data_IF_835450154090
#
_entry.id   IF_835450154090
#
_cell.length_a   1.000
_cell.length_b   1.000
_cell.length_c   1.000
_cell.angle_alpha   90.00
_cell.angle_beta   90.00
_cell.angle_gamma   90.00
#
_symmetry.space_group_name_H-M   'P 1'
#
loop_
_entity.id
_entity.type
_entity.pdbx_description
1 polymer ?
#
# COMPACT_ATOMS: atom_id res chain seq x y z
N UNK A 1 14.75 -30.92 -12.28
CA UNK A 1 16.14 -30.20 -11.57
C UNK A 1 14.78 -29.11 -10.80
N UNK A 2 14.23 -29.04 -9.23
CA UNK A 2 13.79 -27.87 -8.98
C UNK A 2 14.37 -26.71 -8.86
N UNK A 3 14.37 -25.26 -9.39
CA UNK A 3 15.11 -24.08 -9.04
C UNK A 3 14.00 -23.41 -8.17
N UNK A 4 14.83 -22.46 -6.80
CA UNK A 4 14.07 -21.34 -6.35
C UNK A 4 14.60 -20.21 -6.78
N UNK A 5 13.47 -19.43 -6.52
CA UNK A 5 13.13 -18.13 -7.10
C UNK A 5 12.77 -17.29 -5.83
N UNK A 6 13.46 -16.49 -5.19
CA UNK A 6 13.07 -15.55 -3.69
C UNK A 6 12.99 -13.90 -3.92
N UNK A 7 11.94 -13.42 -3.97
CA UNK A 7 11.71 -12.38 -4.37
C UNK A 7 10.82 -11.81 -3.13
N UNK A 8 11.19 -10.21 -2.93
CA UNK A 8 10.54 -9.15 -1.82
C UNK A 8 9.22 -9.00 -2.37
N UNK A 9 8.32 -8.32 -1.36
CA UNK A 9 7.16 -8.08 -1.79
C UNK A 9 6.45 -7.37 -2.96
N UNK A 10 7.44 -6.34 -3.39
CA UNK A 10 7.15 -5.79 -4.30
C UNK A 10 8.02 -5.79 -5.44
N UNK A 11 8.77 -7.04 -5.77
CA UNK A 11 9.68 -7.81 -6.33
C UNK A 11 8.55 -9.06 -7.36
N UNK A 12 7.41 -9.23 -6.82
CA UNK A 12 6.32 -10.28 -7.43
C UNK A 12 5.46 -9.65 -7.84
N UNK A 13 5.28 -8.80 -8.46
CA UNK A 13 4.25 -7.99 -9.37
C UNK A 13 5.39 -8.35 -11.12
N UNK A 14 5.22 -9.40 -11.66
CA UNK A 14 6.13 -9.62 -12.78
C UNK A 14 5.53 -9.90 -14.05
N UNK A 15 5.71 -9.16 -15.81
CA UNK A 15 5.49 -9.76 -16.91
C UNK A 15 6.68 -10.39 -17.27
N UNK A 16 7.81 -9.39 -17.60
CA UNK A 16 9.07 -10.07 -18.18
C UNK A 16 9.91 -9.07 -17.50
N UNK A 17 11.00 -10.28 -16.65
CA UNK A 17 12.11 -9.53 -16.12
C UNK A 17 13.13 -10.93 -16.24
N UNK A 18 14.17 -10.79 -16.50
CA UNK A 18 15.20 -11.36 -16.02
C UNK A 18 15.64 -11.63 -14.44
N UNK A 19 15.90 -12.62 -13.88
CA UNK A 19 15.28 -13.09 -12.83
C UNK A 19 16.70 -14.06 -12.18
N UNK A 20 17.18 -13.83 -10.96
CA UNK A 20 18.29 -14.81 -10.82
C UNK A 20 17.75 -15.77 -9.38
N UNK A 21 17.59 -17.28 -9.69
CA UNK A 21 17.59 -17.55 -8.68
C UNK A 21 18.35 -18.28 -7.71
N UNK A 22 18.54 -18.58 -6.66
CA UNK A 22 18.87 -19.29 -5.00
C UNK A 22 20.13 -19.31 -5.73
N UNK A 23 20.37 -20.14 -7.10
CA UNK A 23 21.74 -20.81 -7.32
C UNK A 23 22.48 -20.22 -8.00
N UNK A 24 22.23 -19.20 -8.31
CA UNK A 24 22.64 -17.92 -8.95
C UNK A 24 23.24 -17.85 -10.37
N UNK A 25 22.14 -19.05 -11.40
CA UNK A 25 21.17 -19.07 -12.10
C UNK A 25 20.45 -18.14 -12.78
N UNK A 26 20.29 -17.81 -13.85
CA UNK A 26 19.05 -16.63 -14.55
C UNK A 26 18.30 -17.44 -15.23
N UNK A 27 17.38 -16.62 -15.32
CA UNK A 27 16.35 -16.99 -16.39
C UNK A 27 15.88 -15.91 -17.07
N UNK A 28 14.66 -15.76 -18.49
CA UNK A 28 14.29 -14.83 -18.61
C UNK A 28 12.84 -14.77 -18.54
N UNK A 29 12.19 -14.43 -17.61
CA UNK A 29 10.56 -14.69 -17.50
C UNK A 29 9.59 -13.70 -18.58
N UNK A 30 8.93 -14.36 -19.12
CA UNK A 30 7.87 -13.60 -20.44
C UNK A 30 6.34 -14.05 -20.10
N UNK A 31 5.83 -14.11 -19.17
CA UNK A 31 4.30 -13.53 -19.03
C UNK A 31 3.75 -13.47 -20.07
N UNK A 32 2.63 -13.68 -20.20
CA UNK A 32 1.66 -13.37 -21.20
C UNK A 32 1.13 -11.84 -20.72
N UNK A 33 0.96 -12.09 -19.23
CA UNK A 33 0.09 -10.75 -18.67
C UNK A 33 0.69 -10.78 -17.36
N UNK A 34 1.07 -9.46 -17.00
CA UNK A 34 1.77 -9.00 -15.24
C UNK A 34 0.63 -9.65 -14.43
N UNK A 35 1.61 -10.79 -13.77
CA UNK A 35 0.97 -11.71 -12.45
C UNK A 35 1.73 -10.92 -10.96
N UNK A 36 0.64 -11.48 -9.94
CA UNK A 36 1.64 -11.10 -8.68
C UNK A 36 1.73 -12.42 -8.12
N UNK A 37 3.21 -12.97 -8.22
CA UNK A 37 3.59 -13.98 -7.76
C UNK A 37 3.31 -14.57 -5.71
N UNK A 38 3.31 -15.62 -5.68
CA UNK A 38 3.12 -15.99 -3.78
C UNK A 38 3.67 -16.82 -3.85
N UNK A 39 4.53 -16.88 -2.58
CA UNK A 39 5.17 -17.91 -1.80
C UNK A 39 4.49 -19.18 -2.02
N UNK A 40 5.08 -20.43 -2.55
CA UNK A 40 4.40 -21.87 -3.00
C UNK A 40 4.10 -21.39 -4.45
N UNK A 41 4.06 -20.50 -5.36
CA UNK A 41 3.78 -20.50 -6.40
C UNK A 41 4.75 -21.31 -7.26
N UNK A 42 4.69 -22.33 -8.81
CA UNK A 42 5.56 -22.76 -9.68
C UNK A 42 5.64 -21.91 -10.62
N UNK A 43 6.73 -22.02 -10.91
CA UNK A 43 7.07 -21.26 -12.47
C UNK A 43 7.23 -22.74 -13.31
N UNK A 44 6.72 -22.73 -14.78
CA UNK A 44 7.29 -24.06 -15.21
C UNK A 44 8.32 -23.42 -16.42
N UNK A 45 8.96 -23.96 -16.57
CA UNK A 45 9.84 -23.37 -17.87
C UNK A 45 10.11 -24.05 -19.26
N UNK A 46 10.32 -23.60 -20.03
CA UNK A 46 9.95 -23.97 -21.91
C UNK A 46 10.81 -26.01 -21.31
N UNK A 47 11.38 -26.26 -21.24
CA UNK A 47 12.19 -27.47 -20.69
C UNK A 47 11.76 -28.66 -19.61
N UNK A 48 10.32 -28.06 -19.34
CA UNK A 48 9.56 -28.44 -18.25
C UNK A 48 9.86 -28.35 -16.77
N UNK A 49 11.06 -27.79 -16.63
CA UNK A 49 11.83 -27.52 -15.17
C UNK A 49 11.02 -26.73 -14.37
N UNK A 50 10.51 -27.19 -13.22
CA UNK A 50 9.96 -26.38 -11.67
C UNK A 50 10.62 -24.95 -11.61
N UNK A 51 10.53 -24.04 -11.23
CA UNK A 51 11.18 -23.01 -10.29
C UNK A 51 10.02 -22.56 -9.41
N UNK A 52 10.48 -23.07 -8.07
CA UNK A 52 9.20 -22.48 -7.15
C UNK A 52 10.00 -20.95 -6.53
N UNK A 53 8.52 -20.43 -6.23
CA UNK A 53 8.50 -19.22 -5.48
C UNK A 53 8.56 -18.91 -4.43
N UNK A 54 9.44 -18.33 -3.34
CA UNK A 54 9.76 -18.06 -2.22
C UNK A 54 9.80 -16.94 -1.85
N UNK A 55 8.92 -16.00 -0.73
CA UNK A 55 9.05 -14.95 -0.49
C UNK A 55 10.35 -14.36 -0.12
N UNK A 56 11.20 -13.85 -0.59
CA UNK A 56 12.16 -13.31 0.90
C UNK A 56 11.92 -12.90 1.80
N UNK A 57 13.28 -12.90 2.71
CA UNK A 57 13.19 -12.39 3.56
C UNK A 57 13.35 -10.78 3.81
N UNK A 58 11.79 -9.66 4.16
CA UNK A 58 12.02 -8.56 3.98
C UNK A 58 12.12 -7.90 5.72
N UNK A 59 12.59 -6.64 6.03
CA UNK A 59 12.25 -5.64 7.14
C UNK A 59 11.22 -5.68 7.61
N UNK A 60 10.56 -5.98 8.38
CA UNK A 60 9.26 -6.17 9.06
C UNK A 60 9.08 -5.19 10.19
N UNK A 61 8.24 -4.70 10.81
CA UNK A 61 7.42 -4.21 12.01
C UNK A 61 6.76 -5.72 12.26
N UNK A 62 6.75 -6.35 13.04
CA UNK A 62 5.69 -7.32 14.27
C UNK A 62 4.47 -6.57 14.86
N UNK A 63 3.86 -6.51 14.69
CA UNK A 63 2.89 -5.57 15.39
C UNK A 63 1.81 -6.55 16.61
N UNK A 64 1.70 -6.59 17.69
CA UNK A 64 0.84 -7.21 18.81
C UNK A 64 0.26 -6.20 19.47
N UNK A 65 -0.68 -6.45 20.06
CA UNK A 65 -1.67 -5.87 21.22
C UNK A 65 -1.88 -6.31 22.28
N UNK A 66 -2.16 -5.93 24.07
CA UNK A 66 -2.80 -6.32 24.81
C UNK A 66 -4.15 -7.37 24.48
N UNK A 67 -4.68 -7.34 23.53
CA UNK A 67 -6.07 -8.15 23.32
C UNK A 67 -6.26 -8.45 21.87
N UNK A 68 -7.38 -9.05 21.67
CA UNK A 68 -7.75 -9.65 19.71
C UNK A 68 -8.21 -8.36 19.91
N UNK A 69 -9.61 -7.55 20.26
CA UNK A 69 -10.04 -6.19 20.02
C UNK A 69 -9.18 -5.50 19.62
N UNK A 70 -8.00 -5.20 20.51
CA UNK A 70 -7.18 -3.95 19.99
C UNK A 70 -6.58 -4.61 18.90
N UNK A 71 -6.30 -5.58 18.75
CA UNK A 71 -5.27 -5.85 17.31
C UNK A 71 -6.33 -5.82 16.23
N UNK A 72 -7.30 -6.07 16.49
CA UNK A 72 -8.41 -5.29 15.59
C UNK A 72 -8.65 -4.05 15.06
N UNK A 73 -8.70 -3.46 15.87
CA UNK A 73 -8.35 -2.24 15.64
C UNK A 73 -7.15 -1.08 15.29
N UNK A 74 -6.45 -2.15 15.72
CA UNK A 74 -4.72 -1.85 14.88
C UNK A 74 -4.76 -1.80 13.34
N UNK A 75 -5.77 -3.11 13.02
CA UNK A 75 -5.80 -3.42 11.60
C UNK A 75 -6.72 -2.67 10.92
N UNK A 76 -7.43 -2.35 11.54
CA UNK A 76 -8.64 -1.39 10.89
C UNK A 76 -7.70 0.15 10.77
N UNK A 77 -6.69 0.82 11.49
CA UNK A 77 -5.94 1.67 11.55
C UNK A 77 -4.45 1.44 10.78
N UNK A 78 -4.46 0.50 9.98
CA UNK A 78 -3.29 0.05 9.03
C UNK A 78 -4.26 0.03 7.67
N UNK A 79 -5.33 -0.72 7.79
CA UNK A 79 -5.97 -0.89 6.41
C UNK A 79 -6.78 0.12 6.19
N UNK A 80 -7.11 1.28 6.96
CA UNK A 80 -7.21 2.77 6.40
C UNK A 80 -6.53 3.69 6.01
N UNK A 81 -5.05 3.52 5.85
CA UNK A 81 -3.59 3.42 5.33
C UNK A 81 -3.31 2.95 3.99
N UNK A 82 -3.98 1.54 3.62
CA UNK A 82 -3.83 1.48 2.19
C UNK A 82 -2.64 0.57 2.29
N UNK A 83 -1.80 0.11 3.64
CA UNK A 83 -0.87 -0.32 4.02
C UNK A 83 -0.98 -1.64 3.78
N UNK A 84 0.26 -2.32 2.56
CA UNK A 84 0.03 -4.01 2.48
C UNK A 84 0.34 -4.65 4.17
N UNK A 85 -0.14 -5.27 4.36
CA UNK A 85 -0.34 -5.86 5.79
C UNK A 85 -0.70 -7.85 5.56
N UNK A 86 0.18 -8.17 6.56
CA UNK A 86 0.01 -9.86 6.90
C UNK A 86 -0.60 -10.51 8.35
N UNK A 87 -1.76 -11.00 7.94
CA UNK A 87 -2.50 -10.56 9.27
C UNK A 87 -2.34 -12.36 9.79
N UNK A 88 -2.12 -12.35 10.88
CA UNK A 88 -2.24 -13.77 11.76
C UNK A 88 -3.00 -13.51 13.65
N UNK A 89 -3.45 -14.61 13.81
CA UNK A 89 -4.39 -14.25 14.72
C UNK A 89 -3.81 -14.03 15.83
N UNK A 90 -2.50 -13.81 16.36
CA UNK A 90 -2.16 -13.04 17.39
C UNK A 90 -0.79 -11.56 16.86
N UNK A 91 -0.94 -11.70 15.57
CA UNK A 91 -0.01 -10.66 15.38
C UNK A 91 -0.20 -9.99 13.32
N UNK A 92 0.32 -8.71 13.09
CA UNK A 92 0.38 -8.24 12.09
C UNK A 92 1.46 -7.57 11.85
N UNK A 93 2.03 -8.14 10.71
CA UNK A 93 3.66 -7.81 9.86
C UNK A 93 3.13 -6.78 8.94
N UNK A 94 3.57 -5.68 8.61
CA UNK A 94 4.12 -4.54 8.06
C UNK A 94 5.84 -4.44 7.64
N UNK A 95 5.80 -3.57 6.25
CA UNK A 95 7.01 -3.36 6.26
C UNK A 95 7.10 -1.97 6.86
N UNK A 96 8.62 -1.86 7.33
CA UNK A 96 9.67 -1.11 8.33
C UNK A 96 8.98 0.82 7.48
N UNK A 97 7.89 1.31 7.90
CA UNK A 97 8.07 2.77 8.01
C UNK A 97 7.87 3.26 9.69
N UNK A 98 9.07 4.05 9.70
CA UNK A 98 9.03 4.64 11.21
C UNK A 98 8.00 5.48 11.41
N UNK A 99 7.47 6.38 10.64
CA UNK A 99 5.84 7.23 10.82
C UNK A 99 4.93 6.14 11.41
N UNK A 100 4.73 5.31 10.50
CA UNK A 100 3.49 4.24 11.15
C UNK A 100 3.86 3.45 12.56
N UNK A 101 5.19 3.30 12.56
CA UNK A 101 5.27 2.53 14.14
C UNK A 101 5.12 3.58 14.73
N UNK A 102 5.43 4.50 14.55
CA UNK A 102 5.14 5.94 15.88
C UNK A 102 3.85 6.22 15.82
N UNK A 103 2.85 5.82 15.11
CA UNK A 103 1.51 6.11 15.04
C UNK A 103 0.54 5.16 15.99
N UNK A 104 1.13 3.76 15.36
CA UNK A 104 0.74 2.39 16.11
C UNK A 104 1.14 2.15 17.53
N UNK A 105 2.27 2.88 17.79
CA UNK A 105 2.74 2.99 19.07
C UNK A 105 2.41 3.91 19.81
N UNK A 106 1.87 4.58 19.57
CA UNK A 106 0.71 5.88 20.01
C UNK A 106 -0.86 5.23 20.37
N UNK A 107 -1.34 4.37 19.52
CA UNK A 107 -2.44 3.59 19.79
C UNK A 107 -2.14 2.34 20.70
N UNK A 108 -1.20 1.78 21.16
CA UNK A 108 -0.83 1.30 22.38
C UNK A 108 -0.81 -0.17 21.99
N UNK A 109 0.09 -0.10 20.40
CA UNK A 109 0.98 -1.11 19.95
C UNK A 109 2.43 -1.51 20.65
N UNK A 110 2.28 -3.23 20.72
CA UNK A 110 4.08 -3.30 20.63
C UNK A 110 4.50 -3.81 19.39
N UNK A 111 5.84 -2.89 19.05
CA UNK A 111 6.02 -3.15 17.73
C UNK A 111 7.44 -3.36 17.82
N UNK A 112 7.79 -4.93 17.32
CA UNK A 112 9.29 -5.33 17.25
C UNK A 112 9.64 -5.68 15.88
N UNK A 113 11.17 -5.10 15.63
CA UNK A 113 11.91 -5.34 14.18
C UNK A 113 12.39 -6.55 14.15
N UNK A 114 11.60 -7.19 12.95
CA UNK A 114 12.22 -8.87 12.74
C UNK A 114 12.18 -8.57 11.09
N UNK A 115 13.31 -10.03 10.70
CA UNK A 115 13.73 -10.32 9.39
C UNK A 115 12.84 -11.20 9.17
N UNK A 116 11.52 -11.25 7.88
CA UNK A 116 10.89 -12.68 7.67
C UNK A 116 10.20 -12.55 6.18
N UNK A 117 9.60 -13.67 5.94
CA UNK A 117 8.78 -14.09 4.71
C UNK A 117 7.98 -12.49 4.85
N UNK A 118 7.24 -11.87 3.77
CA UNK A 118 6.17 -11.32 3.93
C UNK A 118 4.98 -11.29 2.95
N UNK A 119 3.95 -12.09 3.42
CA UNK A 119 2.59 -12.13 2.34
C UNK A 119 1.67 -11.23 2.57
N UNK A 120 1.18 -10.46 2.04
CA UNK A 120 0.21 -9.32 2.78
C UNK A 120 -1.05 -9.76 2.31
N UNK A 121 -1.91 -9.68 3.02
CA UNK A 121 -3.11 -9.88 2.60
C UNK A 121 -3.90 -8.98 0.97
N UNK A 122 -4.23 -9.83 0.07
CA UNK A 122 -4.88 -9.09 -1.16
C UNK A 122 -6.01 -8.78 -1.36
N UNK A 123 -6.00 -6.82 -1.30
CA UNK A 123 -7.42 -5.85 -0.99
C UNK A 123 -8.24 -6.97 -2.06
N UNK A 124 -9.42 -6.18 -1.33
CA UNK A 124 -10.55 -6.98 -2.49
C UNK A 124 -10.82 -6.27 -3.77
N UNK A 125 -10.19 -5.61 -4.40
CA UNK A 125 -9.80 -4.57 -6.05
C UNK A 125 -8.64 -5.32 -6.36
N UNK A 126 -7.58 -5.87 -5.71
CA UNK A 126 -6.68 -6.33 -6.47
C UNK A 126 -6.64 -7.42 -7.68
N UNK A 127 -8.17 -7.98 -7.41
CA UNK A 127 -8.60 -9.05 -9.15
C UNK A 127 -9.02 -8.32 -10.19
N UNK A 128 -8.96 -6.99 -10.31
CA UNK A 128 -9.55 -6.58 -11.62
C UNK A 128 -8.75 -5.91 -12.56
N UNK A 129 -6.90 -6.08 -12.89
CA UNK A 129 -6.47 -5.30 -13.34
C UNK A 129 -5.96 -6.56 -14.39
N UNK A 130 -6.38 -7.35 -14.34
CA UNK A 130 -5.98 -8.60 -15.27
C UNK A 130 -6.94 -9.22 -16.19
N UNK A 131 -8.23 -8.85 -16.22
CA UNK A 131 -9.40 -8.90 -17.40
C UNK A 131 -9.79 -7.78 -18.06
N UNK A 132 -9.55 -7.37 -18.40
CA UNK A 132 -9.70 -6.64 -20.03
C UNK A 132 -10.77 -7.84 -20.71
N UNK A 133 -11.77 -8.75 -20.66
CA UNK A 133 -12.40 -8.85 -21.20
C UNK A 133 -13.76 -8.53 -21.54
N UNK A 134 -14.00 -7.18 -22.40
CA UNK A 134 -15.37 -7.11 -22.88
C UNK A 134 -15.83 -5.92 -22.61
N UNK A 135 -15.87 -5.13 -21.75
CA UNK A 135 -16.68 -4.20 -22.06
C UNK A 135 -17.72 -4.08 -23.68
N UNK A 136 -19.06 -3.92 -23.76
CA UNK A 136 -19.20 -4.03 -24.43
C UNK A 136 -19.69 -2.30 -24.41
N UNK A 137 -18.31 -1.27 -25.54
CA UNK A 137 -18.76 -0.29 -25.92
C UNK A 137 -20.30 0.06 -26.42
N UNK A 138 -20.88 0.09 -25.40
CA UNK A 138 -22.43 0.81 -25.95
C UNK A 138 -21.94 2.31 -26.30
N UNK A 139 -21.81 2.22 -27.82
CA UNK A 139 -22.06 3.34 -28.77
C UNK A 139 -23.15 4.16 -28.58
N UNK A 140 -23.66 5.10 -27.99
CA UNK A 140 -24.61 6.26 -27.75
C UNK A 140 -24.14 7.23 -28.09
N UNK A 141 -23.85 7.61 -29.60
CA UNK A 141 -24.06 8.97 -29.68
C UNK A 141 -25.35 9.38 -30.03
N UNK A 142 -25.87 10.53 -28.20
CA UNK A 142 -26.83 11.42 -28.63
C UNK A 142 -26.52 12.21 -28.16
N UNK A 143 -26.47 13.53 -28.62
CA UNK A 143 -26.20 14.91 -28.02
C UNK A 143 -27.79 15.42 -27.12
N UNK A 144 -27.56 15.81 -25.52
CA UNK A 144 -28.57 16.93 -25.59
C UNK A 144 -27.78 17.58 -24.38
N UNK A 145 -27.74 18.87 -25.04
CA UNK A 145 -26.78 19.72 -23.45
C UNK A 145 -27.85 19.92 -22.71
N UNK A 146 -28.18 20.26 -21.78
CA UNK A 146 -28.63 21.02 -20.39
C UNK A 146 -27.37 21.14 -19.70
N UNK A 147 -27.17 23.21 -19.75
CA UNK A 147 -26.72 23.63 -18.62
C UNK A 147 -27.53 24.43 -17.88
N UNK A 148 -27.54 23.90 -16.58
CA UNK A 148 -28.09 24.33 -15.39
C UNK A 148 -26.73 25.22 -14.78
N UNK A 149 -26.77 26.27 -14.87
CA UNK A 149 -26.49 27.29 -14.30
C UNK A 149 -27.31 27.43 -13.36
N UNK A 150 -26.51 26.85 -11.81
CA UNK A 150 -26.62 27.64 -10.51
C UNK A 150 -25.87 28.22 -10.00
N UNK A 151 -25.85 29.87 -10.15
CA UNK A 151 -25.45 31.26 -9.61
C UNK A 151 -26.09 31.23 -8.41
N UNK A 152 -25.31 30.90 -7.15
CA UNK A 152 -25.73 31.27 -5.92
C UNK A 152 -24.22 32.15 -5.07
N UNK A 153 -24.89 33.47 -5.41
CA UNK A 153 -24.70 34.56 -4.69
C UNK A 153 -24.40 34.83 -3.48
N UNK A 154 -23.64 34.23 -2.60
CA UNK A 154 -23.55 34.43 -1.43
C UNK A 154 -22.67 35.97 -1.05
N UNK A 155 -23.36 37.28 -0.51
CA UNK A 155 -22.63 38.13 -0.34
C UNK A 155 -22.33 37.64 1.45
N UNK A 156 -20.65 37.59 1.81
CA UNK A 156 -20.15 38.01 2.71
C UNK A 156 -19.57 39.03 2.95
N UNK A 157 -20.26 40.39 3.68
CA UNK A 157 -19.54 41.23 3.83
C UNK A 157 -18.62 40.79 5.13
N UNK A 158 -17.32 41.29 5.42
CA UNK A 158 -15.98 41.09 6.20
C UNK A 158 -15.92 42.52 6.66
N UNK A 159 -16.50 43.09 7.52
CA UNK A 159 -15.55 43.83 8.60
C UNK A 159 -14.76 43.58 9.43
N UNK A 160 -12.97 43.77 8.66
CA UNK A 160 -12.29 44.11 9.59
C UNK A 160 -11.79 45.48 10.62
N UNK A 161 -11.92 44.80 11.74
CA UNK A 161 -11.56 45.38 12.76
C UNK A 161 -9.85 45.01 13.33
N UNK A 162 -9.01 45.61 13.03
CA UNK A 162 -7.71 45.16 13.24
C UNK A 162 -7.11 46.78 14.33
N UNK A 163 -7.36 45.76 15.82
CA UNK A 163 -7.11 46.41 16.73
C UNK A 163 -5.45 46.28 16.88
N UNK A 164 -4.26 46.80 16.53
CA UNK A 164 -3.08 46.96 16.88
C UNK A 164 -2.62 47.74 18.04
N UNK A 165 -2.49 47.41 18.83
CA UNK A 165 -1.95 48.57 20.24
C UNK A 165 -0.86 47.80 20.25
N UNK A 166 0.16 48.99 19.65
CA UNK A 166 1.68 49.28 19.86
C UNK A 166 2.07 49.81 20.97
N UNK A 167 2.46 49.71 22.28
CA UNK A 167 2.82 50.30 22.97
C UNK A 167 4.37 50.76 22.64
N UNK A 168 5.26 51.37 22.54
CA UNK A 168 6.39 51.99 22.63
C UNK A 168 6.53 52.70 23.31
N UNK A 169 7.28 52.18 25.09
CA UNK A 169 7.74 52.49 25.92
C UNK A 169 9.29 53.65 25.57
N UNK A 170 9.13 54.90 25.46
CA UNK A 170 10.18 55.77 25.62
C UNK A 170 10.71 56.33 26.80
N UNK A 171 11.67 55.66 27.53
CA UNK A 171 12.20 56.43 28.74
C UNK A 171 13.13 57.46 28.09
N UNK A 172 12.91 58.79 28.58
CA UNK A 172 14.04 59.48 28.62
C UNK A 172 13.83 61.25 29.26
N UNK A 173 13.81 61.36 30.65
CA UNK A 173 14.79 62.33 30.34
C UNK A 173 14.56 63.98 30.40
N UNK A 174 14.01 64.88 31.54
CA UNK A 174 14.57 65.93 31.69
C UNK A 174 13.75 66.65 33.12
#
# INVERSE_FOLDING_TARGET
MTGRLSLAHDGRHLRRKAVELTDGSRIFLDLPQAVVLRSGDALVLEDGALVLVEAANEALYEITASSPKALSELAWHIGNRHLPAEIALKRILILRDHVIKTMLEGLGAQVTEILAPFNPLRGAYSGQVGDHGHHPVHDHSDSHGHSHEHKHEHKHKHEHEHEHEHEHEHERSR
#
